data_IF_956377463139
#
_entry.id   IF_956377463139
#
_cell.length_a   1.000
_cell.length_b   1.000
_cell.length_c   1.000
_cell.angle_alpha   90.00
_cell.angle_beta   90.00
_cell.angle_gamma   90.00
#
_symmetry.space_group_name_H-M   'P 1'
#
loop_
_entity.id
_entity.type
_entity.pdbx_description
1 polymer ?
#
# COMPACT_ATOMS: atom_id res chain seq x y z
N UNK A 1 -29.22 -3.67 -7.75
CA UNK A 1 -27.94 -3.52 -7.12
C UNK A 1 -26.97 -3.28 -7.99
N UNK A 2 -26.08 -2.44 -7.68
CA UNK A 2 -24.75 -2.13 -8.84
C UNK A 2 -23.82 -3.26 -8.56
N UNK A 3 -24.07 -3.58 -10.06
CA UNK A 3 -23.34 -4.94 -10.02
C UNK A 3 -22.05 -4.78 -10.62
N UNK A 4 -20.99 -5.36 -10.15
CA UNK A 4 -19.35 -5.67 -10.36
C UNK A 4 -19.30 -6.03 -11.50
N UNK A 5 -18.40 -5.22 -12.41
CA UNK A 5 -18.36 -5.49 -13.93
C UNK A 5 -16.44 -5.72 -13.82
N UNK A 6 -15.93 -5.44 -13.10
CA UNK A 6 -14.08 -5.84 -13.02
C UNK A 6 -13.45 -5.53 -11.73
N UNK A 7 -12.45 -6.19 -11.27
CA UNK A 7 -11.88 -6.27 -10.43
C UNK A 7 -10.30 -5.44 -10.35
N UNK A 8 -9.30 -4.64 -10.15
CA UNK A 8 -8.21 -4.35 -10.89
C UNK A 8 -7.01 -4.01 -9.76
N UNK A 9 -6.58 -4.95 -10.04
CA UNK A 9 -4.92 -4.68 -8.96
C UNK A 9 -4.21 -3.64 -9.74
N UNK A 10 -3.44 -2.75 -9.33
CA UNK A 10 -2.51 -1.88 -9.55
C UNK A 10 -1.62 -1.75 -7.98
N UNK A 11 -0.66 -1.69 -9.10
CA UNK A 11 1.03 -0.95 -8.04
C UNK A 11 1.40 0.39 -8.83
N UNK A 12 1.21 1.24 -7.38
CA UNK A 12 1.20 2.68 -7.81
C UNK A 12 2.00 2.95 -6.73
N UNK A 13 3.40 3.63 -6.73
CA UNK A 13 3.69 4.78 -5.99
C UNK A 13 3.10 6.09 -5.50
N UNK A 14 3.18 6.11 -3.82
CA UNK A 14 2.70 6.92 -2.93
C UNK A 14 2.82 8.52 -3.62
N UNK A 15 1.31 9.26 -3.34
CA UNK A 15 1.82 10.44 -3.71
C UNK A 15 1.62 10.81 -5.51
N UNK A 16 1.88 9.78 -6.17
CA UNK A 16 2.65 9.99 -7.76
C UNK A 16 1.38 9.17 -8.63
N UNK A 17 0.30 9.00 -8.58
CA UNK A 17 -0.18 8.65 -9.19
C UNK A 17 -0.57 9.45 -10.65
N UNK A 18 -0.54 9.10 -12.00
CA UNK A 18 -0.31 9.61 -13.09
C UNK A 18 -1.75 9.03 -14.08
N UNK A 19 -2.42 9.73 -15.11
CA UNK A 19 -3.07 8.66 -15.80
C UNK A 19 -2.19 8.21 -16.90
N UNK A 20 -0.80 7.91 -16.78
CA UNK A 20 -0.12 7.31 -17.80
C UNK A 20 -0.32 6.10 -18.15
N UNK A 21 0.59 5.25 -18.98
CA UNK A 21 0.19 3.57 -19.39
C UNK A 21 -0.17 2.57 -18.80
N UNK A 22 -0.06 2.72 -17.28
CA UNK A 22 -0.78 1.26 -16.10
C UNK A 22 -2.06 2.12 -15.86
N UNK A 23 -1.98 3.34 -15.50
CA UNK A 23 -3.18 3.37 -14.87
C UNK A 23 -4.56 3.91 -16.05
N UNK A 24 -4.03 4.97 -17.01
CA UNK A 24 -4.74 4.83 -18.14
C UNK A 24 -5.27 3.79 -18.75
N UNK A 25 -4.54 2.77 -19.37
CA UNK A 25 -4.70 1.60 -20.12
C UNK A 25 -5.60 0.90 -19.43
N UNK A 26 -5.56 0.71 -17.97
CA UNK A 26 -6.20 -0.47 -17.43
C UNK A 26 -7.76 0.27 -16.95
N UNK A 27 -7.72 1.70 -16.25
CA UNK A 27 -9.17 2.05 -15.45
C UNK A 27 -9.65 2.82 -17.11
N UNK A 28 -9.22 3.43 -17.95
CA UNK A 28 -9.48 4.09 -19.11
C UNK A 28 -10.60 3.08 -20.14
N UNK A 29 -10.55 1.61 -20.49
CA UNK A 29 -11.17 0.77 -21.08
C UNK A 29 -12.49 0.57 -20.38
N UNK A 30 -12.68 0.79 -19.07
CA UNK A 30 -14.21 0.86 -18.09
C UNK A 30 -14.52 2.15 -18.21
N UNK A 31 -14.43 2.97 -18.90
CA UNK A 31 -14.74 4.60 -18.89
C UNK A 31 -15.37 5.41 -17.70
N UNK A 32 -13.93 5.07 -16.76
CA UNK A 32 -13.99 6.10 -15.40
C UNK A 32 -12.84 6.91 -15.14
N UNK A 33 -13.29 7.87 -14.56
CA UNK A 33 -12.28 9.43 -14.45
C UNK A 33 -11.32 8.53 -13.98
N UNK A 34 -10.05 8.91 -15.06
CA UNK A 34 -8.85 8.72 -14.44
C UNK A 34 -7.85 9.85 -13.48
N UNK A 35 -9.04 11.13 -13.56
CA UNK A 35 -8.28 12.12 -13.17
C UNK A 35 -8.70 12.38 -11.39
N UNK A 36 -10.11 11.81 -11.22
CA UNK A 36 -10.71 11.98 -10.19
C UNK A 36 -9.76 10.64 -9.37
N UNK A 37 -9.72 9.78 -10.34
CA UNK A 37 -8.62 8.38 -9.27
C UNK A 37 -7.42 8.77 -8.62
N UNK A 38 -6.66 9.85 -9.74
CA UNK A 38 -5.07 10.43 -9.53
C UNK A 38 -5.42 10.81 -8.39
N UNK A 39 -6.54 11.98 -8.00
CA UNK A 39 -6.58 13.16 -7.24
C UNK A 39 -6.98 12.25 -6.04
N UNK A 40 -8.13 11.91 -5.64
CA UNK A 40 -8.56 10.83 -4.49
C UNK A 40 -7.07 10.16 -3.86
N UNK A 41 -6.73 9.19 -4.63
CA UNK A 41 -5.59 7.88 -4.61
C UNK A 41 -4.51 9.51 -3.94
N UNK A 42 -3.78 10.19 -4.27
CA UNK A 42 -2.77 11.24 -3.89
C UNK A 42 -2.97 11.43 -2.44
N UNK A 43 -4.11 12.17 -2.60
CA UNK A 43 -4.58 12.19 -1.52
C UNK A 43 -4.92 11.40 -0.07
N UNK A 44 -5.55 10.00 -0.34
CA UNK A 44 -5.22 9.20 0.32
C UNK A 44 -3.77 8.84 0.69
N UNK A 45 -2.85 8.96 -0.19
CA UNK A 45 -1.54 8.21 -0.12
C UNK A 45 -0.71 9.06 0.05
N UNK A 46 -1.29 10.56 0.85
CA UNK A 46 -0.53 11.14 1.28
C UNK A 46 0.20 11.17 2.80
N UNK A 47 1.59 11.00 2.41
CA UNK A 47 2.36 11.07 3.91
C UNK A 47 2.54 9.22 3.85
N UNK A 48 2.44 8.53 2.80
CA UNK A 48 2.51 7.35 2.85
C UNK A 48 4.14 7.13 2.00
N UNK A 49 5.20 6.46 1.98
CA UNK A 49 6.30 6.45 1.41
C UNK A 49 5.68 4.83 0.20
N UNK A 50 6.40 5.14 -0.88
CA UNK A 50 6.91 3.56 -1.81
C UNK A 50 6.36 3.00 -2.70
N UNK A 51 5.37 2.20 -2.70
CA UNK A 51 4.71 1.33 -3.94
C UNK A 51 3.19 0.92 -3.09
N UNK A 52 2.48 1.17 -3.65
CA UNK A 52 1.22 1.08 -2.64
C UNK A 52 0.10 0.10 -3.55
N UNK A 53 0.11 -0.88 -2.82
CA UNK A 53 -0.90 -1.79 -3.96
C UNK A 53 -2.54 -1.35 -3.62
N UNK A 54 -3.06 -0.84 -4.49
CA UNK A 54 -4.22 -0.40 -4.95
C UNK A 54 -5.53 -1.54 -5.25
N UNK A 55 -6.45 -1.91 -4.93
CA UNK A 55 -7.54 -3.07 -5.20
C UNK A 55 -8.76 -1.94 -5.67
N UNK A 56 -9.15 -2.07 -7.07
CA UNK A 56 -10.06 -1.13 -7.80
C UNK A 56 -11.57 -1.98 -7.96
N UNK A 57 -12.45 -1.46 -7.66
CA UNK A 57 -13.63 -2.16 -7.86
C UNK A 57 -14.23 -1.45 -8.78
N UNK A 58 -14.68 -1.67 -9.95
CA UNK A 58 -15.89 -0.98 -10.95
C UNK A 58 -17.35 -1.60 -11.26
N UNK A 59 -18.01 -0.88 -11.17
CA UNK A 59 -19.49 -0.66 -11.38
C UNK A 59 -20.17 -0.40 -12.36
N UNK A 60 -21.41 -1.21 -12.88
CA UNK A 60 -22.06 -1.21 -14.01
C UNK A 60 -22.29 0.42 -14.23
N UNK A 61 -22.37 1.28 -13.34
CA UNK A 61 -22.62 2.77 -13.84
C UNK A 61 -21.53 3.70 -13.57
N UNK A 62 -20.43 2.99 -14.27
CA UNK A 62 -18.84 3.76 -14.20
C UNK A 62 -18.57 3.72 -12.52
N UNK A 63 -19.41 3.86 -11.93
CA UNK A 63 -18.66 4.37 -10.51
C UNK A 63 -17.47 3.30 -10.17
N UNK A 64 -16.44 3.68 -9.50
CA UNK A 64 -15.58 2.82 -8.67
C UNK A 64 -15.15 3.00 -7.29
N UNK A 65 -15.23 2.17 -6.82
CA UNK A 65 -14.60 2.24 -5.74
C UNK A 65 -13.25 1.65 -5.33
N UNK A 66 -12.19 2.18 -4.39
CA UNK A 66 -10.92 1.64 -4.47
C UNK A 66 -10.62 1.22 -3.03
N UNK A 67 -9.65 0.54 -2.55
CA UNK A 67 -9.33 0.27 -1.88
C UNK A 67 -7.45 0.16 -1.29
N UNK A 68 -7.02 0.95 -0.80
CA UNK A 68 -5.71 1.31 -0.73
C UNK A 68 -5.48 0.30 0.78
N UNK A 69 -4.00 -0.76 -0.14
CA UNK A 69 -3.67 -1.56 1.07
C UNK A 69 -2.46 -0.97 1.65
N UNK A 70 -2.15 -1.00 2.70
CA UNK A 70 -0.77 -0.22 3.37
C UNK A 70 1.04 -1.33 2.58
N UNK A 71 1.66 -0.81 2.70
CA UNK A 71 2.83 -1.44 1.97
C UNK A 71 2.79 -2.94 2.35
N UNK A 72 3.22 -3.55 1.58
CA UNK A 72 3.87 -5.00 1.87
C UNK A 72 5.12 -4.80 2.54
N UNK A 73 4.82 -5.49 3.70
CA UNK A 73 5.33 -6.07 4.67
C UNK A 73 6.81 -5.97 4.88
N UNK A 74 7.28 -6.46 3.88
CA UNK A 74 9.01 -6.78 3.41
C UNK A 74 9.07 -5.57 2.76
N UNK A 75 8.60 -4.53 2.59
CA UNK A 75 9.33 -3.26 1.77
C UNK A 75 9.56 -2.10 3.67
N UNK A 76 8.79 -2.07 4.27
CA UNK A 76 8.28 -1.70 5.46
C UNK A 76 9.43 -2.35 6.30
N UNK A 77 9.33 -3.46 6.20
CA UNK A 77 11.09 -4.17 7.35
C UNK A 77 12.45 -3.90 6.67
N UNK A 78 12.26 -3.74 4.99
CA UNK A 78 13.39 -3.14 4.16
C UNK A 78 13.75 -1.78 4.59
N UNK A 79 12.73 -1.04 4.91
CA UNK A 79 13.01 0.43 5.56
C UNK A 79 13.51 0.95 7.02
N UNK A 80 13.12 -0.37 7.34
CA UNK A 80 13.39 -0.14 8.70
C UNK A 80 14.88 -0.78 8.99
N UNK A 81 15.03 -1.51 8.19
CA UNK A 81 16.78 -2.11 8.38
C UNK A 81 17.86 -1.58 7.45
N UNK A 82 17.35 -0.88 6.41
CA UNK A 82 18.20 0.02 6.15
C UNK A 82 18.51 1.33 6.87
N UNK A 83 17.80 1.86 7.75
CA UNK A 83 17.53 3.18 8.56
C UNK A 83 18.26 2.32 9.84
N UNK A 84 18.40 0.91 10.22
CA UNK A 84 19.30 0.28 11.28
C UNK A 84 20.82 0.52 10.84
N UNK A 85 20.66 -0.10 9.32
CA UNK A 85 21.98 -0.32 8.95
C UNK A 85 22.82 0.93 8.52
N UNK A 86 22.61 2.11 8.06
CA UNK A 86 22.87 3.22 8.30
C UNK A 86 23.19 4.42 9.35
N UNK A 87 22.76 3.54 10.90
CA UNK A 87 22.53 4.37 12.17
C UNK A 87 24.04 2.75 12.82
N UNK A 88 24.59 2.01 12.11
CA UNK A 88 25.17 1.04 12.72
C UNK A 88 26.08 0.22 11.42
N UNK A 89 27.44 1.09 11.45
CA UNK A 89 28.43 1.21 10.13
C UNK A 89 28.31 -0.42 9.75
N UNK A 90 28.82 -0.35 8.56
CA UNK A 90 29.20 -1.54 7.38
C UNK A 90 29.98 -2.79 8.46
N UNK A 91 29.39 -3.58 8.76
CA UNK A 91 30.78 -4.79 9.71
C UNK A 91 30.06 -5.41 10.23
N UNK A 92 28.64 -5.22 10.96
CA UNK A 92 28.04 -6.10 12.07
C UNK A 92 26.87 -6.98 11.05
N UNK A 93 26.63 -8.09 11.34
CA UNK A 93 25.68 -8.67 10.54
C UNK A 93 24.36 -8.37 11.10
N UNK A 94 23.75 -7.53 10.26
CA UNK A 94 22.69 -6.85 10.24
C UNK A 94 21.37 -7.42 10.09
N UNK A 95 21.04 -8.52 10.45
CA UNK A 95 20.16 -9.46 10.37
C UNK A 95 18.85 -9.38 11.30
N UNK A 96 18.74 -8.16 12.64
CA UNK A 96 18.23 -8.29 13.31
C UNK A 96 17.41 -7.39 13.85
N UNK A 97 16.49 -7.32 13.30
CA UNK A 97 15.06 -6.40 13.65
C UNK A 97 15.01 -5.91 15.26
N UNK A 98 14.54 -4.72 15.92
CA UNK A 98 14.36 -4.59 17.21
C UNK A 98 12.80 -4.93 17.13
N UNK A 99 12.49 -5.54 18.69
CA UNK A 99 10.86 -6.20 18.74
C UNK A 99 10.16 -4.97 18.77
N UNK A 100 11.22 -3.73 19.30
CA UNK A 100 10.23 -2.38 19.41
C UNK A 100 9.93 -1.79 17.59
N UNK A 101 10.30 -1.86 16.04
CA UNK A 101 10.59 -2.07 15.42
C UNK A 101 8.81 -3.02 14.62
N UNK A 102 9.34 -4.23 14.84
CA UNK A 102 8.25 -5.15 14.61
C UNK A 102 6.89 -4.29 15.29
N UNK A 103 7.20 -3.96 16.83
CA UNK A 103 5.87 -3.57 17.43
C UNK A 103 4.85 -2.39 16.39
N UNK A 104 5.47 -1.05 15.86
CA UNK A 104 5.48 0.09 15.41
C UNK A 104 4.91 -0.43 14.25
N UNK A 105 5.52 -1.71 13.08
CA UNK A 105 5.09 -1.82 11.54
C UNK A 105 3.73 -2.56 12.25
N UNK A 106 3.45 -3.49 13.73
CA UNK A 106 2.79 -4.09 13.69
C UNK A 106 1.48 -3.06 14.07
N UNK A 107 1.17 -1.75 14.68
CA UNK A 107 0.81 -1.25 15.02
C UNK A 107 0.17 -0.32 13.72
N UNK A 108 0.71 0.04 12.86
CA UNK A 108 0.52 0.62 11.58
C UNK A 108 -0.39 -0.94 10.33
N UNK A 109 0.26 -1.95 10.53
CA UNK A 109 -0.50 -3.12 9.83
C UNK A 109 -1.52 -3.55 10.08
N UNK A 110 -2.05 -3.21 11.72
CA UNK A 110 -2.95 -4.32 12.32
C UNK A 110 -4.93 -3.84 11.57
N UNK A 111 -4.71 -2.65 10.95
CA UNK A 111 -6.00 -2.22 10.20
C UNK A 111 -5.96 -3.37 8.86
N UNK A 112 -4.84 -3.81 8.63
CA UNK A 112 -5.30 -4.37 7.35
C UNK A 112 -4.99 -5.74 7.64
N UNK A 113 -4.67 -6.36 8.79
CA UNK A 113 -4.19 -7.77 9.33
C UNK A 113 -5.90 -7.88 9.97
N UNK A 114 -6.00 -10.02 10.11
CA UNK A 114 -7.36 -9.91 10.37
C UNK A 114 -7.18 -10.46 12.03
N UNK A 115 -5.97 -9.40 12.49
CA UNK A 115 -6.12 -9.54 13.97
C UNK A 115 -5.84 -8.53 14.83
N UNK A 116 -6.60 -8.23 15.94
CA UNK A 116 -7.31 -7.57 17.04
C UNK A 116 -5.91 -7.08 18.19
N UNK A 117 -4.88 -7.93 18.14
CA UNK A 117 -4.07 -8.14 19.30
C UNK A 117 -2.70 -7.99 18.67
N UNK A 118 -2.22 -6.82 19.31
CA UNK A 118 -0.74 -6.44 18.77
C UNK A 118 0.39 -7.63 18.88
N UNK A 119 0.31 -8.54 19.74
CA UNK A 119 1.01 -9.73 19.90
C UNK A 119 0.99 -10.83 18.72
N UNK A 120 -0.35 -11.19 17.97
CA UNK A 120 -0.96 -11.39 17.08
C UNK A 120 -0.32 -10.98 16.11
N UNK A 121 -0.50 -9.59 15.46
CA UNK A 121 0.01 -9.03 14.33
C UNK A 121 1.92 -8.68 14.37
N UNK A 122 2.49 -8.87 15.66
CA UNK A 122 3.96 -8.65 15.35
C UNK A 122 4.23 -10.47 15.00
N UNK A 123 3.42 -11.40 15.48
CA UNK A 123 3.71 -12.95 15.52
C UNK A 123 3.62 -13.02 13.46
N UNK A 124 2.45 -12.70 13.27
CA UNK A 124 2.44 -12.47 11.48
C UNK A 124 3.24 -11.83 10.58
N UNK A 125 3.93 -11.20 11.14
CA UNK A 125 4.81 -9.98 10.23
C UNK A 125 6.52 -10.58 10.65
#
# INVERSE_FOLDING_TARGET
>A
MKKLIARIKLKLKAESANPAPPVGSSLGVFGINIMDFCKKYNFKTRGLKGIIPVHIKVFSDKSFIFSIKLNPISELVKTVDIINKNLIGEGVESKCLRVEDLNKIAFLKIKDLNTNSLKTASKII
#
